data_IF_681382922447
#
_entry.id   IF_681382922447
#
_cell.length_a   1.000
_cell.length_b   1.000
_cell.length_c   1.000
_cell.angle_alpha   90.00
_cell.angle_beta   90.00
_cell.angle_gamma   90.00
#
_symmetry.space_group_name_H-M   'P 1'
#
loop_
_entity.id
_entity.type
_entity.pdbx_description
1 polymer ?
#
# COMPACT_ATOMS: atom_id res chain seq x y z
N UNK A 1 14.18 15.91 -15.12
CA UNK A 1 13.69 15.66 -14.35
C UNK A 1 12.49 14.67 -14.48
N UNK A 2 12.43 13.34 -13.81
CA UNK A 2 11.39 12.18 -13.93
C UNK A 2 10.47 12.79 -12.75
N UNK A 3 9.31 13.19 -13.18
CA UNK A 3 8.01 13.09 -12.55
C UNK A 3 7.92 12.22 -11.78
N UNK A 4 7.30 12.55 -10.30
CA UNK A 4 7.25 11.62 -9.44
C UNK A 4 5.46 11.30 -9.47
N UNK A 5 5.45 9.85 -9.70
CA UNK A 5 4.42 9.24 -9.44
C UNK A 5 3.08 9.42 -8.07
N UNK A 6 3.92 9.49 -7.19
CA UNK A 6 3.63 10.34 -5.55
C UNK A 6 3.09 11.67 -5.36
N UNK A 7 2.46 12.39 -5.47
CA UNK A 7 1.71 14.10 -5.48
C UNK A 7 2.60 14.09 -4.78
N UNK A 8 2.89 13.69 -3.18
CA UNK A 8 4.38 14.55 -2.48
C UNK A 8 5.52 13.30 -2.47
N UNK A 9 7.01 13.53 -2.51
CA UNK A 9 7.70 12.70 -2.81
C UNK A 9 7.86 11.53 -1.76
N UNK A 10 7.99 10.65 -2.04
CA UNK A 10 7.73 9.61 -1.17
C UNK A 10 8.76 9.38 -0.06
N UNK A 11 9.28 9.59 -0.05
CA UNK A 11 10.70 9.45 0.62
C UNK A 11 10.46 10.49 1.96
N UNK A 12 10.00 11.73 1.58
CA UNK A 12 9.87 12.95 2.25
C UNK A 12 8.23 12.63 3.35
N UNK A 13 7.56 11.87 2.43
CA UNK A 13 5.71 11.80 3.18
C UNK A 13 6.24 10.32 4.12
N UNK A 14 6.90 9.41 4.29
CA UNK A 14 7.30 8.39 5.05
C UNK A 14 7.85 8.66 6.00
N UNK A 15 9.45 9.24 5.68
CA UNK A 15 10.36 10.26 7.01
C UNK A 15 9.51 10.81 7.75
N UNK A 16 8.33 11.72 7.47
CA UNK A 16 7.74 12.71 8.14
C UNK A 16 6.58 11.66 8.82
N UNK A 17 5.90 11.20 8.65
CA UNK A 17 4.21 10.90 8.55
C UNK A 17 4.39 9.35 9.09
N UNK A 18 4.85 8.21 8.61
CA UNK A 18 4.79 6.68 8.88
C UNK A 18 6.33 5.88 9.58
N UNK A 19 7.34 6.59 9.00
CA UNK A 19 8.47 5.73 8.88
C UNK A 19 9.36 6.69 10.07
N UNK A 20 9.03 6.52 11.38
CA UNK A 20 9.85 7.05 12.51
C UNK A 20 9.44 6.28 14.09
N UNK A 21 10.66 6.30 14.84
CA UNK A 21 10.37 5.18 15.87
C UNK A 21 8.80 5.81 16.96
N UNK A 22 8.75 6.70 16.41
CA UNK A 22 6.95 7.06 17.52
C UNK A 22 6.18 5.87 17.16
N UNK A 23 6.55 5.70 15.51
CA UNK A 23 5.19 4.85 15.14
C UNK A 23 5.63 3.38 15.31
N UNK A 24 6.81 3.06 15.84
CA UNK A 24 7.47 1.72 15.63
C UNK A 24 7.87 1.34 14.13
N UNK A 25 7.91 2.10 12.98
CA UNK A 25 8.43 2.01 11.96
C UNK A 25 9.49 2.29 11.26
N UNK A 26 10.49 0.96 11.14
CA UNK A 26 11.75 1.74 10.63
C UNK A 26 12.18 0.91 9.19
N UNK A 27 12.21 1.40 8.33
CA UNK A 27 12.78 1.25 6.50
C UNK A 27 14.20 0.87 7.09
N UNK A 28 14.16 -0.51 6.34
CA UNK A 28 15.97 -0.75 5.57
C UNK A 28 16.03 -0.50 4.51
N UNK A 29 17.24 -0.53 3.99
CA UNK A 29 17.82 -0.37 2.75
C UNK A 29 16.88 -0.90 1.05
N UNK A 30 16.35 -2.21 1.67
CA UNK A 30 15.86 -3.03 0.44
C UNK A 30 14.41 -1.79 0.55
N UNK A 31 14.10 -1.83 1.91
CA UNK A 31 12.32 -1.04 1.60
C UNK A 31 12.59 0.35 1.10
N UNK A 32 13.30 1.33 1.52
CA UNK A 32 13.32 2.36 1.01
C UNK A 32 13.94 2.48 -0.80
N UNK A 33 14.82 1.24 -1.38
CA UNK A 33 14.49 0.52 -2.55
C UNK A 33 13.72 1.10 -3.59
N UNK A 34 12.70 0.18 -2.71
CA UNK A 34 11.36 -0.03 -3.43
C UNK A 34 10.52 1.25 -2.81
N UNK A 35 10.69 1.70 -2.15
CA UNK A 35 9.84 3.04 -1.93
C UNK A 35 10.51 4.61 -3.08
N UNK A 36 11.81 4.56 -3.48
CA UNK A 36 12.31 5.22 -4.61
C UNK A 36 11.83 4.88 -5.65
N UNK A 37 11.59 3.11 -6.56
CA UNK A 37 11.38 2.72 -7.38
C UNK A 37 10.05 3.41 -7.94
N UNK A 38 9.24 3.07 -6.78
CA UNK A 38 7.82 3.41 -6.94
C UNK A 38 7.53 5.19 -7.26
N UNK A 39 8.22 5.33 -6.15
CA UNK A 39 7.70 6.86 -6.63
C UNK A 39 9.04 7.62 -8.08
N UNK A 40 9.64 6.97 -8.86
CA UNK A 40 10.73 6.94 -10.30
C UNK A 40 9.76 6.81 -11.01
N UNK A 41 8.89 5.23 -11.00
CA UNK A 41 8.77 4.55 -12.44
C UNK A 41 7.78 4.08 -11.92
N UNK A 42 6.42 4.03 -13.22
CA UNK A 42 5.62 3.05 -13.34
C UNK A 42 5.50 2.50 -12.92
N UNK A 43 6.07 0.77 -13.39
CA UNK A 43 6.45 -0.43 -13.81
C UNK A 43 7.49 -0.54 -12.45
N UNK A 44 7.57 -1.09 -11.25
CA UNK A 44 8.48 -1.68 -10.22
C UNK A 44 8.35 -2.91 -10.20
N UNK A 45 9.76 -4.14 -10.55
CA UNK A 45 9.73 -5.52 -9.86
C UNK A 45 10.50 -5.34 -8.78
N UNK A 46 10.58 -5.75 -7.46
CA UNK A 46 11.04 -5.69 -6.42
C UNK A 46 11.47 -7.36 -6.16
N UNK A 47 12.82 -7.63 -6.27
CA UNK A 47 13.00 -9.03 -5.42
C UNK A 47 14.22 -8.99 -4.52
N UNK A 48 13.58 -9.57 -3.15
CA UNK A 48 14.71 -9.78 -2.11
C UNK A 48 14.70 -11.13 -1.90
N UNK A 49 15.40 -10.96 -0.52
CA UNK A 49 15.20 -12.13 -0.11
C UNK A 49 14.31 -12.56 0.94
N UNK A 50 14.06 -13.39 1.28
CA UNK A 50 12.89 -13.64 2.96
C UNK A 50 13.50 -13.05 3.76
N UNK A 51 12.34 -12.27 4.39
CA UNK A 51 12.40 -11.71 5.98
C UNK A 51 13.01 -10.46 5.95
N UNK A 52 13.05 -9.82 4.29
CA UNK A 52 13.84 -8.26 4.20
C UNK A 52 12.17 -7.40 4.89
N UNK A 53 11.17 -7.75 4.51
CA UNK A 53 10.30 -6.87 5.38
C UNK A 53 9.95 -6.30 3.73
N UNK A 54 9.66 -7.09 2.99
CA UNK A 54 9.02 -6.73 1.59
C UNK A 54 7.16 -6.02 1.49
N UNK A 55 6.64 -7.36 2.93
CA UNK A 55 5.37 -7.26 2.89
C UNK A 55 4.81 -5.86 3.28
N UNK A 56 5.51 -5.46 4.61
CA UNK A 56 5.69 -4.50 5.34
C UNK A 56 6.04 -3.27 4.79
N UNK A 57 6.74 -3.17 3.86
CA UNK A 57 7.51 -2.21 3.00
C UNK A 57 6.12 -1.88 1.86
N UNK A 58 5.50 -3.38 1.37
CA UNK A 58 3.91 -2.94 0.54
C UNK A 58 3.24 -2.01 1.26
N UNK A 59 2.76 -2.71 2.34
CA UNK A 59 1.85 -2.17 3.31
C UNK A 59 1.98 -0.49 3.21
N UNK A 60 2.88 0.08 3.75
CA UNK A 60 3.60 0.97 4.36
C UNK A 60 3.38 2.57 2.78
N UNK A 61 3.88 1.52 1.46
CA UNK A 61 3.44 2.01 0.24
C UNK A 61 2.27 2.11 -0.01
N UNK A 62 1.17 1.07 0.40
CA UNK A 62 0.21 1.30 0.16
C UNK A 62 -0.40 2.20 0.95
N UNK A 63 -0.25 2.52 2.07
CA UNK A 63 -0.82 3.69 3.25
C UNK A 63 -0.86 4.88 2.80
N UNK A 64 0.32 5.42 1.92
CA UNK A 64 1.43 6.07 1.66
C UNK A 64 0.36 6.90 0.28
N UNK A 65 -0.06 5.67 -0.54
CA UNK A 65 -0.65 6.53 -1.65
C UNK A 65 -2.44 6.84 -1.18
N UNK A 66 -2.88 6.23 -0.34
CA UNK A 66 -4.24 5.84 0.13
C UNK A 66 -4.26 7.83 0.79
N UNK A 67 -3.21 8.27 1.41
CA UNK A 67 -3.25 9.87 2.16
C UNK A 67 -3.53 10.73 0.88
N UNK A 68 -3.30 10.57 -0.51
CA UNK A 68 -3.60 11.36 -1.61
C UNK A 68 -5.62 10.91 -1.93
N UNK A 69 -6.18 12.01 -2.22
CA UNK A 69 -7.00 11.85 -2.71
C UNK A 69 -7.82 10.87 -3.35
N UNK A 70 -8.85 10.24 -3.21
CA UNK A 70 -9.62 9.20 -4.43
C UNK A 70 -8.44 8.54 -4.94
N UNK A 71 -7.67 7.76 -4.16
CA UNK A 71 -7.24 6.62 -4.70
C UNK A 71 -7.53 5.33 -4.31
N UNK A 72 -7.41 4.86 -5.85
CA UNK A 72 -7.54 3.19 -6.03
C UNK A 72 -6.72 2.55 -5.24
N UNK A 73 -5.96 1.76 -4.52
CA UNK A 73 -5.00 0.84 -4.22
C UNK A 73 -5.32 -0.58 -4.31
N UNK A 74 -4.99 -1.68 -4.90
CA UNK A 74 -5.25 -3.12 -4.88
C UNK A 74 -4.15 -3.80 -4.56
N UNK A 75 -4.60 -4.64 -3.95
CA UNK A 75 -3.81 -5.85 -3.69
C UNK A 75 -4.25 -7.37 -4.64
N UNK A 76 -3.44 -8.06 -5.73
CA UNK A 76 -3.67 -8.88 -6.53
C UNK A 76 -3.23 -10.08 -5.82
N UNK A 77 -3.52 -11.61 -5.27
CA UNK A 77 -2.98 -12.87 -5.35
C UNK A 77 -3.32 -13.46 -5.51
N UNK A 78 -2.74 -14.72 -5.76
CA UNK A 78 -3.23 -15.77 -6.29
C UNK A 78 -4.50 -16.70 -5.18
N UNK A 79 -4.24 -16.14 -3.87
CA UNK A 79 -4.90 -16.50 -2.70
C UNK A 79 -4.56 -15.32 -1.71
N UNK A 80 -5.83 -15.12 -0.79
CA UNK A 80 -6.15 -14.49 0.56
C UNK A 80 -4.85 -14.62 1.60
N UNK A 81 -4.38 -15.85 1.52
CA UNK A 81 -3.39 -16.63 2.67
C UNK A 81 -2.21 -15.41 2.81
N UNK A 82 -1.55 -15.06 1.82
CA UNK A 82 -0.58 -14.39 1.19
C UNK A 82 -0.46 -12.92 1.56
N UNK A 83 -1.89 -12.67 0.69
CA UNK A 83 -1.86 -11.15 0.40
C UNK A 83 -2.61 -10.33 2.02
N UNK A 84 -3.37 -11.38 2.52
CA UNK A 84 -3.94 -11.00 3.82
C UNK A 84 -2.98 -10.41 4.83
N UNK A 85 -2.06 -10.43 4.67
CA UNK A 85 -0.21 -10.32 5.44
C UNK A 85 -0.37 -8.79 5.16
N UNK A 86 -0.41 -8.16 3.80
CA UNK A 86 -0.52 -6.91 3.72
C UNK A 86 -1.60 -6.00 4.02
N UNK A 87 -2.62 -6.52 4.12
CA UNK A 87 -3.94 -6.23 4.16
C UNK A 87 -3.73 -5.96 5.91
N UNK A 88 -3.19 -7.16 6.41
CA UNK A 88 -3.43 -6.86 8.16
C UNK A 88 -2.31 -5.64 8.71
N UNK A 89 -0.99 -5.15 7.85
CA UNK A 89 -0.29 -4.36 8.07
C UNK A 89 -0.95 -3.37 7.31
N UNK A 90 -1.29 -2.55 6.70
CA UNK A 90 -1.95 -1.49 6.30
C UNK A 90 -3.21 -0.90 7.21
N UNK A 91 -3.83 -2.22 7.21
CA UNK A 91 -5.58 -1.65 8.50
C UNK A 91 -4.93 -1.03 9.96
N UNK A 92 -3.33 -2.22 10.28
CA UNK A 92 -3.00 -1.98 11.71
C UNK A 92 -2.44 0.05 11.69
N UNK A 93 -1.77 -0.18 10.26
CA UNK A 93 -1.25 0.97 10.25
C UNK A 93 -2.29 2.62 10.35
N UNK A 94 -3.46 2.40 9.88
CA UNK A 94 -4.73 3.19 9.72
C UNK A 94 -4.92 3.27 11.38
N UNK A 95 -5.35 2.55 11.57
CA UNK A 95 -5.76 2.16 13.24
C UNK A 95 -4.87 3.13 13.98
N UNK A 96 -3.43 2.63 13.76
CA UNK A 96 -2.50 3.35 14.58
C UNK A 96 -2.41 4.89 14.59
N UNK A 97 -2.47 4.88 13.54
CA UNK A 97 -2.38 6.83 12.87
C UNK A 97 -3.88 7.35 13.44
N UNK A 98 -5.29 6.64 13.75
CA UNK A 98 -6.28 7.16 14.12
C UNK A 98 -6.40 7.39 12.81
N UNK A 99 -6.64 7.00 11.34
CA UNK A 99 -6.97 7.80 10.11
C UNK A 99 -8.42 7.28 9.99
N UNK A 100 -9.35 8.56 10.05
CA UNK A 100 -10.95 8.26 10.06
C UNK A 100 -10.97 7.42 8.72
N UNK A 101 -12.10 6.87 8.93
CA UNK A 101 -12.88 5.66 7.51
C UNK A 101 -14.01 5.50 7.91
N UNK A 102 -14.41 5.90 6.41
CA UNK A 102 -15.90 6.01 5.88
C UNK A 102 -16.26 4.40 5.88
N UNK A 103 -15.84 3.31 5.23
CA UNK A 103 -16.23 2.45 5.43
C UNK A 103 -15.19 0.90 5.54
N UNK A 104 -15.29 -0.04 6.39
CA UNK A 104 -14.43 -0.98 6.66
C UNK A 104 -14.95 -1.97 6.60
N UNK A 105 -14.85 -3.29 5.63
CA UNK A 105 -15.21 -4.35 5.62
C UNK A 105 -14.47 -5.42 5.42
N UNK A 106 -14.01 -6.20 6.60
CA UNK A 106 -13.25 -7.26 7.08
C UNK A 106 -13.12 -8.44 6.38
N UNK A 107 -15.14 -9.00 5.87
CA UNK A 107 -15.12 -9.71 5.25
C UNK A 107 -14.93 -9.50 3.53
N UNK A 108 -14.42 -8.51 2.92
CA UNK A 108 -14.72 -8.25 1.20
C UNK A 108 -13.33 -8.10 1.43
N UNK A 109 -12.66 -7.78 2.15
CA UNK A 109 -10.84 -6.91 2.58
C UNK A 109 -11.10 -5.55 1.60
N UNK A 110 -12.30 -4.79 1.88
CA UNK A 110 -12.43 -3.15 1.61
C UNK A 110 -12.06 -2.17 2.59
N UNK A 111 -11.50 -1.06 2.37
CA UNK A 111 -11.72 -0.21 3.27
C UNK A 111 -11.27 1.01 2.66
N UNK A 112 -12.49 2.09 3.01
CA UNK A 112 -12.58 3.65 1.93
C UNK A 112 -12.17 4.68 3.62
N UNK A 113 -11.46 4.79 2.58
CA UNK A 113 -11.23 6.21 4.33
C UNK A 113 -11.94 7.37 3.75
N UNK A 114 -11.93 8.53 4.32
CA UNK A 114 -12.95 9.79 4.57
C UNK A 114 -12.25 10.11 3.30
N UNK A 115 -11.43 10.55 2.77
CA UNK A 115 -10.75 11.24 1.66
C UNK A 115 -11.12 11.21 -0.02
N UNK A 116 -12.14 9.81 0.00
CA UNK A 116 -12.35 9.16 -1.13
C UNK A 116 -11.38 8.24 -1.28
N UNK A 117 -10.29 7.64 -0.76
CA UNK A 117 -9.35 6.63 -1.40
C UNK A 117 -9.72 5.25 -0.76
N UNK A 118 -9.57 4.07 -1.55
CA UNK A 118 -9.73 2.92 -1.18
C UNK A 118 -8.65 1.92 -1.58
N UNK A 119 -8.70 0.89 -0.52
CA UNK A 119 -7.88 -0.10 -0.78
C UNK A 119 -8.43 -1.42 -0.49
N UNK A 120 -8.12 -2.37 -1.87
CA UNK A 120 -9.37 -3.57 -1.57
C UNK A 120 -8.19 -4.94 -1.64
N UNK A 121 -8.47 -6.00 -1.17
CA UNK A 121 -7.51 -7.14 -1.55
C UNK A 121 -8.47 -7.83 -2.63
N UNK A 122 -8.26 -8.29 -3.88
CA UNK A 122 -8.32 -9.01 -4.63
C UNK A 122 -8.22 -10.53 -4.59
N UNK A 123 -8.56 -11.45 -5.37
CA UNK A 123 -8.27 -12.65 -5.09
C UNK A 123 -7.95 -12.78 -7.03
N UNK A 124 -6.94 -13.33 -7.78
CA UNK A 124 -6.37 -13.46 -9.17
C UNK A 124 -7.43 -14.60 -9.51
N UNK A 125 -8.07 -15.61 -9.01
CA UNK A 125 -9.13 -17.03 -8.78
C UNK A 125 -10.58 -16.20 -9.36
N UNK A 126 -10.77 -14.97 -9.38
CA UNK A 126 -12.01 -14.38 -9.41
C UNK A 126 -11.96 -13.36 -10.40
N UNK A 127 -12.12 -13.88 -11.59
CA UNK A 127 -11.63 -13.06 -12.78
C UNK A 127 -12.52 -11.63 -13.06
N UNK A 128 -14.09 -11.94 -12.20
CA UNK A 128 -15.27 -11.08 -12.14
C UNK A 128 -14.53 -9.90 -11.45
N UNK A 129 -14.07 -10.29 -10.64
CA UNK A 129 -13.52 -8.98 -9.50
C UNK A 129 -12.77 -7.98 -9.87
N UNK A 130 -11.99 -8.66 -10.94
CA UNK A 130 -10.82 -7.92 -11.62
C UNK A 130 -11.28 -7.26 -12.86
N UNK A 131 -12.46 -7.59 -13.69
CA UNK A 131 -12.84 -7.00 -14.52
C UNK A 131 -13.33 -5.52 -14.43
N UNK A 132 -12.81 -4.50 -15.24
CA UNK A 132 -13.57 -3.34 -14.93
C UNK A 132 -12.66 -2.05 -14.00
N UNK A 133 -11.96 -2.55 -12.91
CA UNK A 133 -11.04 -2.28 -12.04
C UNK A 133 -9.49 -1.44 -12.88
N UNK A 134 -9.89 0.12 -12.24
CA UNK A 134 -8.57 0.87 -12.48
C UNK A 134 -7.91 0.90 -11.07
N UNK A 135 -6.78 0.88 -10.82
CA UNK A 135 -6.34 1.41 -9.98
C UNK A 135 -4.71 1.79 -10.50
N UNK A 136 -4.79 2.87 -8.80
CA UNK A 136 -3.77 3.72 -9.19
C UNK A 136 -2.26 3.10 -8.67
N UNK A 137 -2.55 2.17 -7.91
CA UNK A 137 -1.23 1.82 -7.17
C UNK A 137 -2.17 0.07 -7.24
N UNK A 138 -1.58 -0.90 -7.88
CA UNK A 138 -1.60 -2.08 -8.09
C UNK A 138 -0.08 -2.93 -7.30
N UNK A 139 -0.64 -3.45 -6.34
CA UNK A 139 0.49 -4.82 -6.28
C UNK A 139 -0.07 -6.02 -6.11
N UNK A 140 0.87 -6.97 -6.54
CA UNK A 140 0.94 -8.92 -7.42
C UNK A 140 1.87 -9.23 -6.51
#
# INVERSE_FOLDING_TARGET
MSESYFRIPIERLLTKLIVNEHHGIAFNNSQWDMARGLDEHRFWVHISARRTGKSLGAAVLAFAKLLEPNQQVMIVAPNFSLSSIIWDYTTDIIKNLQIEVDRFNQKDKVVKLINGSTFRLLSANNRDSLVGRAANLLIV
#
